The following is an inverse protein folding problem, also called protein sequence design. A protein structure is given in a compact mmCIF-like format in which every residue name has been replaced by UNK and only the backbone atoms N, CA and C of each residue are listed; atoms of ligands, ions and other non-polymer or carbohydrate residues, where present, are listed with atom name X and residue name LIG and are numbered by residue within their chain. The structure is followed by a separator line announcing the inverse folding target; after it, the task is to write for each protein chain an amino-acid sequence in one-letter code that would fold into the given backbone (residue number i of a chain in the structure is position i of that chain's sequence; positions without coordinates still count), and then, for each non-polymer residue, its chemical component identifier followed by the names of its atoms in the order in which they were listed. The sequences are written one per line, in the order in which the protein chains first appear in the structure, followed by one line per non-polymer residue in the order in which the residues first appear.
data_IF_199215237181
#
_entry.id   IF_199215237181
#
_cell.length_a   1.000
_cell.length_b   1.000
_cell.length_c   1.000
_cell.angle_alpha   90.00
_cell.angle_beta   90.00
_cell.angle_gamma   90.00
#
_symmetry.space_group_name_H-M   'P 1'
#
loop_
_entity.id
_entity.type
_entity.pdbx_description
1 polymer ?
#
# COMPACT_ATOMS: atom_id res chain seq x y z
N UNK A 1 -30.76 -17.41 13.02
CA UNK A 1 -30.60 -16.27 13.09
C UNK A 1 -29.49 -15.53 12.44
N UNK A 2 -30.74 -14.23 12.58
CA UNK A 2 -29.51 -12.87 11.54
C UNK A 2 -28.76 -12.62 12.18
N UNK A 3 -28.23 -13.34 13.04
CA UNK A 3 -26.68 -12.67 13.42
C UNK A 3 -25.08 -13.70 12.26
N UNK A 4 -25.98 -15.15 12.05
CA UNK A 4 -24.95 -16.01 11.17
C UNK A 4 -25.34 -15.36 9.56
N UNK A 5 -26.41 -14.71 9.13
CA UNK A 5 -26.39 -14.16 8.31
C UNK A 5 -25.27 -12.76 7.62
N UNK A 6 -25.68 -11.95 9.11
CA UNK A 6 -24.90 -10.77 8.84
C UNK A 6 -23.57 -11.42 9.31
N UNK A 7 -22.66 -12.30 9.78
CA UNK A 7 -21.37 -12.74 10.08
C UNK A 7 -21.29 -13.47 8.13
N UNK A 8 -22.35 -14.26 7.51
CA UNK A 8 -22.09 -14.00 6.25
C UNK A 8 -22.11 -13.07 5.61
N UNK A 9 -22.49 -12.36 5.49
CA UNK A 9 -22.37 -10.96 4.71
C UNK A 9 -20.98 -10.12 5.25
N UNK A 10 -20.86 -9.71 6.11
CA UNK A 10 -19.21 -9.33 6.61
C UNK A 10 -18.52 -9.85 5.82
N UNK A 11 -18.16 -11.44 5.84
CA UNK A 11 -17.05 -11.97 5.33
C UNK A 11 -16.68 -12.13 3.99
N UNK A 12 -18.30 -11.95 3.21
CA UNK A 12 -17.75 -12.13 2.12
C UNK A 12 -17.69 -10.86 1.49
N UNK A 13 -17.94 -9.64 2.52
CA UNK A 13 -16.99 -8.58 2.54
C UNK A 13 -16.07 -7.88 1.92
N UNK A 14 -15.01 -8.80 2.76
CA UNK A 14 -13.87 -8.88 3.13
C UNK A 14 -12.86 -8.96 1.64
N UNK A 15 -13.04 -9.82 1.20
CA UNK A 15 -12.64 -10.37 -0.59
C UNK A 15 -12.89 -9.15 -1.28
N UNK A 16 -13.94 -8.56 -1.12
CA UNK A 16 -14.29 -7.57 -2.13
C UNK A 16 -13.24 -5.84 -1.53
N UNK A 17 -12.84 -6.06 -0.53
CA UNK A 17 -12.16 -4.51 0.13
C UNK A 17 -10.98 -5.08 -0.41
N UNK A 18 -10.54 -6.46 -0.43
CA UNK A 18 -9.04 -6.87 -0.33
C UNK A 18 -8.95 -6.52 -2.18
N UNK A 19 -9.91 -7.14 -2.68
CA UNK A 19 -9.83 -6.68 -4.18
C UNK A 19 -9.66 -5.11 -4.82
N UNK A 20 -10.42 -4.44 -4.28
CA UNK A 20 -10.47 -2.87 -4.36
C UNK A 20 -9.04 -2.62 -4.05
N UNK A 21 -8.54 -2.87 -2.52
CA UNK A 21 -7.14 -1.94 -2.24
C UNK A 21 -6.22 -2.52 -2.98
N UNK A 22 -6.30 -3.50 -3.07
CA UNK A 22 -5.08 -4.57 -4.40
C UNK A 22 -5.46 -3.64 -5.51
N UNK A 23 -6.33 -3.50 -5.82
CA UNK A 23 -6.08 -2.94 -7.79
C UNK A 23 -5.61 -0.76 -7.16
N UNK A 24 -6.44 -0.52 -5.76
CA UNK A 24 -5.97 0.78 -5.69
C UNK A 24 -3.99 1.15 -5.50
N UNK A 25 -3.88 0.62 -4.82
CA UNK A 25 -2.38 -0.22 -4.12
C UNK A 25 -1.24 -0.17 -5.59
N UNK A 26 -1.93 -1.55 -6.30
CA UNK A 26 -1.37 -1.61 -7.31
C UNK A 26 -1.02 -0.72 -8.08
N UNK A 27 -2.09 0.34 -8.64
CA UNK A 27 -1.74 1.64 -9.32
C UNK A 27 -1.39 2.98 -8.83
N UNK A 28 -1.26 2.52 -7.48
CA UNK A 28 -0.15 3.76 -6.92
C UNK A 28 1.04 3.26 -7.09
N UNK A 29 1.52 2.32 -6.92
CA UNK A 29 2.66 1.19 -7.24
C UNK A 29 3.36 1.11 -8.71
N UNK A 30 2.70 1.42 -10.61
CA UNK A 30 2.40 1.63 -10.68
C UNK A 30 2.59 3.18 -11.88
N UNK A 31 2.26 4.26 -10.32
CA UNK A 31 2.47 5.39 -11.05
C UNK A 31 4.01 6.13 -10.94
N UNK A 32 4.44 6.63 -12.05
CA UNK A 32 5.25 7.26 -12.30
C UNK A 32 6.03 7.66 -11.30
N UNK A 33 7.05 7.98 -11.04
CA UNK A 33 7.60 8.95 -9.64
C UNK A 33 8.32 8.21 -8.33
N UNK A 34 9.01 8.33 -7.96
CA UNK A 34 9.54 7.88 -6.80
C UNK A 34 8.70 8.39 -5.42
N UNK A 35 8.16 7.82 -4.90
CA UNK A 35 7.58 8.52 -3.53
C UNK A 35 8.45 9.29 -2.41
N UNK A 36 9.66 8.56 -2.40
CA UNK A 36 11.03 9.25 -1.94
C UNK A 36 11.71 10.56 -2.12
N UNK A 37 11.57 10.83 -3.39
CA UNK A 37 11.50 11.78 -4.84
C UNK A 37 10.76 12.93 -4.30
N UNK A 38 9.50 12.57 -4.69
CA UNK A 38 8.49 13.55 -3.45
C UNK A 38 8.21 13.94 -2.62
N UNK A 39 8.79 13.23 -1.28
CA UNK A 39 8.46 13.60 0.20
C UNK A 39 9.96 14.71 0.63
N UNK A 40 10.88 14.70 -0.31
CA UNK A 40 12.15 14.76 0.00
C UNK A 40 12.46 16.30 -1.47
N UNK A 41 11.74 16.70 -2.28
CA UNK A 41 11.05 17.58 -3.09
C UNK A 41 12.36 18.08 -3.50
N UNK A 42 12.51 19.05 -4.24
CA UNK A 42 13.39 19.96 -5.92
C UNK A 42 14.42 19.69 -5.15
N UNK A 43 15.35 20.04 -4.07
CA UNK A 43 16.55 19.50 -3.48
C UNK A 43 16.97 18.49 -2.88
N UNK A 44 16.19 17.01 -3.67
CA UNK A 44 16.64 15.81 -2.97
C UNK A 44 18.34 15.37 -3.72
N UNK A 45 18.97 15.36 -2.85
CA UNK A 45 20.00 14.11 -3.12
C UNK A 45 20.00 12.93 -3.78
N UNK A 46 20.51 12.13 -4.82
CA UNK A 46 20.09 11.05 -4.89
C UNK A 46 20.90 10.22 -3.51
N UNK A 47 21.73 10.71 -2.59
CA UNK A 47 22.00 9.99 -1.31
C UNK A 47 21.09 9.98 -0.25
N UNK A 48 20.50 10.91 -0.45
CA UNK A 48 19.23 11.61 0.28
C UNK A 48 17.67 10.32 0.36
N UNK A 49 17.58 9.89 -1.39
CA UNK A 49 16.74 9.50 -2.11
C UNK A 49 16.71 8.20 -1.62
N UNK A 50 17.97 7.67 -1.89
CA UNK A 50 18.11 6.23 -1.57
C UNK A 50 18.26 5.62 -0.04
N UNK A 51 18.70 6.54 1.29
CA UNK A 51 18.39 6.32 2.50
C UNK A 51 16.75 6.51 2.81
N UNK A 52 15.79 7.31 2.32
CA UNK A 52 14.68 7.51 2.02
C UNK A 52 13.79 6.38 1.40
N UNK A 53 14.10 6.05 0.68
CA UNK A 53 13.65 4.93 0.23
C UNK A 53 13.87 3.52 0.78
N UNK A 54 14.75 2.95 1.26
CA UNK A 54 15.27 2.46 2.04
C UNK A 54 14.70 2.11 3.65
N UNK A 55 14.29 3.11 4.34
CA UNK A 55 13.77 3.85 5.22
C UNK A 55 12.07 3.74 6.13
N UNK A 56 11.78 3.46 4.49
CA UNK A 56 10.44 3.47 4.36
C UNK A 56 9.56 2.31 3.53
N UNK A 57 11.12 1.46 3.06
CA UNK A 57 10.70 0.42 2.87
C UNK A 57 10.72 0.01 1.10
N UNK A 58 10.76 1.52 0.40
CA UNK A 58 10.15 1.08 -1.07
C UNK A 58 11.03 0.04 -1.67
N UNK A 59 11.92 -0.32 -1.49
CA UNK A 59 12.39 -1.24 -1.55
C UNK A 59 11.94 -2.45 -0.93
N UNK A 60 11.38 -3.08 -0.37
CA UNK A 60 10.65 -4.27 -0.21
C UNK A 60 9.64 -4.96 -1.16
N UNK A 61 9.43 -5.99 -1.01
CA UNK A 61 8.62 -6.79 -2.38
C UNK A 61 7.31 -6.16 -2.15
N UNK A 62 6.70 -6.71 -3.24
CA UNK A 62 5.03 -5.96 -3.86
C UNK A 62 4.70 -6.44 -2.05
N UNK A 63 4.12 -8.08 -2.48
CA UNK A 63 3.97 -7.76 -1.16
C UNK A 63 3.64 -7.75 0.26
N UNK A 64 5.23 -7.65 0.53
CA UNK A 64 5.61 -6.71 1.72
C UNK A 64 4.72 -5.44 2.07
N UNK A 65 4.79 -4.40 0.80
CA UNK A 65 4.26 -3.25 0.92
C UNK A 65 3.07 -2.94 0.52
N UNK A 66 2.41 -4.02 0.04
CA UNK A 66 0.83 -4.08 -0.16
C UNK A 66 0.45 -4.88 1.61
N UNK A 67 1.21 -5.10 2.28
CA UNK A 67 0.34 -6.13 3.80
C UNK A 67 0.68 -4.90 4.62
N UNK A 68 1.81 -3.95 4.66
CA UNK A 68 2.16 -2.22 5.14
C UNK A 68 0.90 -2.13 4.87
N UNK A 69 0.69 -1.78 3.55
CA UNK A 69 -0.40 -0.53 3.23
C UNK A 69 -2.00 -1.03 4.03
N UNK A 70 -2.40 -2.64 3.84
CA UNK A 70 -3.32 -2.94 4.59
C UNK A 70 -3.43 -2.74 6.19
N UNK A 71 -2.12 -2.94 6.70
CA UNK A 71 -1.80 -3.02 8.17
C UNK A 71 -1.69 -1.45 8.85
N UNK A 72 -1.53 -0.31 7.96
CA UNK A 72 -1.82 0.64 7.89
C UNK A 72 -2.98 1.50 7.45
N UNK A 73 -3.89 1.11 6.92
CA UNK A 73 -5.25 1.62 6.73
C UNK A 73 -6.30 1.83 7.88
#
# INVERSE_FOLDING_TARGET
MMIRYILRRILMMIPVMLGVTLIVFTMMYITPGDPAEIILGDNATPEAVAQLRAEIGLDDPYLVRYVRFISNL
#
